data_IF_504644344337
#
_entry.id   IF_504644344337
#
_cell.length_a   1.000
_cell.length_b   1.000
_cell.length_c   1.000
_cell.angle_alpha   90.00
_cell.angle_beta   90.00
_cell.angle_gamma   90.00
#
_symmetry.space_group_name_H-M   'P 1'
#
loop_
_entity.id
_entity.type
_entity.pdbx_description
1 polymer ?
#
# COMPACT_ATOMS: atom_id res chain seq x y z
N UNK A 1 41.64 -14.80 -54.68
CA UNK A 1 42.69 -16.78 -53.52
C UNK A 1 41.81 -16.45 -52.08
N UNK A 2 40.50 -17.72 -52.64
CA UNK A 2 39.44 -17.71 -51.46
C UNK A 2 40.61 -18.39 -50.32
N UNK A 3 40.32 -18.09 -49.14
CA UNK A 3 40.77 -18.88 -48.12
C UNK A 3 39.61 -18.36 -46.92
N UNK A 4 38.99 -19.20 -46.65
CA UNK A 4 38.76 -20.23 -45.60
C UNK A 4 38.65 -19.54 -44.34
N UNK A 5 37.33 -19.53 -43.72
CA UNK A 5 36.56 -19.78 -42.07
C UNK A 5 38.08 -19.69 -40.88
N UNK A 6 37.76 -18.71 -39.93
CA UNK A 6 37.40 -19.47 -38.57
C UNK A 6 36.83 -18.57 -37.70
N UNK A 7 35.59 -19.41 -38.03
CA UNK A 7 34.13 -18.64 -36.75
C UNK A 7 35.01 -19.12 -35.58
N UNK A 8 35.28 -17.75 -34.96
CA UNK A 8 35.68 -17.43 -33.52
C UNK A 8 34.01 -17.85 -32.80
N UNK A 9 33.53 -18.73 -32.56
CA UNK A 9 32.52 -18.83 -31.29
C UNK A 9 33.12 -18.13 -29.77
N UNK A 10 32.94 -16.56 -30.15
CA UNK A 10 32.92 -16.34 -28.78
C UNK A 10 31.67 -16.61 -27.80
N UNK A 11 31.62 -17.96 -27.21
CA UNK A 11 30.48 -18.25 -25.91
C UNK A 11 31.00 -16.98 -25.02
N UNK A 12 30.28 -16.19 -25.36
CA UNK A 12 30.12 -15.16 -24.09
C UNK A 12 29.03 -15.95 -22.79
N UNK A 13 29.66 -16.36 -22.02
CA UNK A 13 28.88 -16.56 -20.92
C UNK A 13 27.84 -15.73 -20.53
N UNK A 14 26.74 -16.72 -20.89
CA UNK A 14 25.26 -15.69 -19.79
C UNK A 14 25.88 -14.68 -19.12
N UNK A 15 25.41 -13.43 -19.13
CA UNK A 15 25.15 -12.57 -18.12
C UNK A 15 23.20 -13.14 -17.97
N UNK A 16 23.32 -14.34 -17.05
CA UNK A 16 21.88 -13.99 -16.37
C UNK A 16 22.15 -12.84 -15.35
N UNK A 17 21.37 -11.33 -15.92
CA UNK A 17 21.06 -10.48 -15.10
C UNK A 17 20.32 -11.85 -13.45
N UNK A 18 21.00 -11.83 -12.67
CA UNK A 18 20.31 -12.10 -11.52
C UNK A 18 19.39 -11.05 -10.97
N UNK A 19 18.43 -10.41 -11.81
CA UNK A 19 17.04 -10.49 -11.42
C UNK A 19 17.45 -10.66 -9.95
N UNK A 20 17.96 -10.43 -9.39
CA UNK A 20 17.74 -10.59 -7.29
C UNK A 20 16.47 -10.05 -6.96
N UNK A 21 15.82 -11.71 -7.14
CA UNK A 21 14.21 -12.15 -6.64
C UNK A 21 14.33 -11.79 -5.19
N UNK A 22 14.11 -10.19 -5.38
CA UNK A 22 13.93 -9.39 -3.65
C UNK A 22 12.08 -10.24 -3.34
N UNK A 23 12.14 -11.10 -3.34
CA UNK A 23 10.80 -12.06 -2.65
C UNK A 23 11.07 -11.60 -1.54
N UNK A 24 11.23 -10.90 -0.64
CA UNK A 24 10.72 -10.44 0.98
C UNK A 24 12.06 -9.94 1.96
N UNK A 25 12.54 -9.21 1.19
CA UNK A 25 13.19 -8.06 2.12
C UNK A 25 11.86 -7.36 3.35
N UNK A 26 11.78 -7.82 4.13
CA UNK A 26 10.73 -7.12 5.33
C UNK A 26 11.76 -5.91 5.83
N UNK A 27 11.28 -5.02 5.87
CA UNK A 27 12.38 -3.88 6.84
C UNK A 27 11.32 -4.18 8.22
N UNK A 28 12.46 -3.23 9.40
CA UNK A 28 11.99 -3.03 10.87
C UNK A 28 11.52 -2.04 10.58
N UNK A 29 10.77 -0.92 11.20
CA UNK A 29 9.96 0.36 11.85
C UNK A 29 11.09 1.37 11.36
N UNK A 30 12.50 1.19 12.38
CA UNK A 30 13.72 1.80 12.33
C UNK A 30 14.15 2.31 10.88
N UNK A 31 14.34 0.92 9.99
CA UNK A 31 15.34 1.42 8.80
C UNK A 31 14.14 1.90 7.94
N UNK A 32 13.01 1.36 8.10
CA UNK A 32 11.96 2.64 6.80
C UNK A 32 11.94 3.67 7.17
N UNK A 33 11.48 4.01 8.43
CA UNK A 33 11.21 5.11 8.55
C UNK A 33 12.63 6.77 8.46
N UNK A 34 14.07 5.52 9.17
CA UNK A 34 15.04 6.36 8.39
C UNK A 34 15.27 7.04 6.55
N UNK A 35 14.67 5.77 5.68
CA UNK A 35 14.79 5.92 4.40
C UNK A 35 13.64 6.42 4.10
N UNK A 36 12.47 6.94 4.79
CA UNK A 36 11.46 7.82 4.00
C UNK A 36 11.80 9.88 4.71
N UNK A 37 12.28 9.60 6.03
CA UNK A 37 13.00 11.18 6.63
C UNK A 37 13.88 11.58 5.28
N UNK A 38 15.10 10.69 5.06
CA UNK A 38 16.07 10.80 3.89
C UNK A 38 15.57 11.74 2.55
N UNK A 39 14.10 11.17 2.51
CA UNK A 39 14.07 12.39 1.14
C UNK A 39 12.80 13.73 1.91
N UNK A 40 12.64 13.97 3.14
CA UNK A 40 11.66 15.11 3.62
C UNK A 40 10.36 14.54 3.92
N UNK A 41 10.15 13.06 3.78
CA UNK A 41 8.64 12.57 4.34
C UNK A 41 9.04 12.62 5.84
N UNK A 42 7.87 13.37 6.47
CA UNK A 42 7.83 13.48 8.10
C UNK A 42 7.05 12.60 8.37
N UNK A 43 7.46 11.37 9.18
CA UNK A 43 6.25 10.62 10.00
C UNK A 43 6.21 11.06 11.45
N UNK A 44 5.09 11.29 12.03
CA UNK A 44 4.63 12.25 13.65
C UNK A 44 5.34 10.84 14.41
N UNK A 45 5.53 9.61 14.35
CA UNK A 45 5.68 8.68 15.16
C UNK A 45 7.55 8.39 15.13
N UNK A 46 7.98 8.61 16.90
CA UNK A 46 9.15 8.65 17.21
C UNK A 46 9.39 6.97 18.20
N UNK A 47 8.56 5.88 18.00
CA UNK A 47 8.75 4.95 18.96
C UNK A 47 7.42 3.79 18.25
N UNK A 48 8.03 2.77 18.66
CA UNK A 48 7.39 1.74 18.76
C UNK A 48 5.98 1.72 19.15
N UNK A 49 4.85 1.79 18.03
CA UNK A 49 3.76 1.75 18.39
C UNK A 49 2.91 0.88 18.80
N UNK A 50 2.88 1.03 20.57
CA UNK A 50 2.04 -0.11 21.72
C UNK A 50 0.67 -0.26 20.89
N UNK A 51 0.33 -1.80 21.94
CA UNK A 51 -1.48 -2.01 21.82
C UNK A 51 -1.97 -0.76 21.72
N UNK A 52 -2.01 0.74 22.09
CA UNK A 52 -3.08 1.10 22.54
C UNK A 52 -3.58 1.87 21.21
N UNK A 53 -4.69 2.41 21.01
CA UNK A 53 -5.05 3.43 19.63
C UNK A 53 -4.08 4.41 20.06
N UNK A 54 -3.46 5.07 19.90
CA UNK A 54 -2.83 6.16 20.13
C UNK A 54 -3.17 6.94 18.07
N UNK A 55 -3.52 8.05 18.66
CA UNK A 55 -3.96 8.65 17.21
C UNK A 55 -2.57 8.98 16.09
N UNK A 56 -1.68 9.09 16.46
CA UNK A 56 -0.27 9.61 15.73
C UNK A 56 0.65 8.46 15.52
N UNK A 57 0.06 7.40 16.17
CA UNK A 57 1.35 6.46 15.92
C UNK A 57 1.06 5.56 14.85
N UNK A 58 2.55 5.45 13.83
CA UNK A 58 2.50 5.22 12.06
C UNK A 58 3.17 3.58 12.34
N UNK A 59 3.05 2.44 12.27
CA UNK A 59 3.41 1.55 12.35
C UNK A 59 4.17 1.02 10.82
N UNK A 60 5.49 1.24 11.09
CA UNK A 60 5.95 0.24 9.55
C UNK A 60 6.92 -0.85 9.36
N UNK A 61 6.22 -1.60 10.38
CA UNK A 61 6.96 -2.90 10.55
C UNK A 61 6.24 -3.80 9.75
N UNK A 62 7.45 -4.87 9.22
CA UNK A 62 7.11 -5.69 8.17
C UNK A 62 6.75 -5.23 6.81
N UNK A 63 7.02 -3.90 6.85
CA UNK A 63 6.86 -3.23 5.25
C UNK A 63 8.01 -3.74 4.21
N UNK A 64 7.56 -4.38 3.07
CA UNK A 64 8.16 -4.64 1.49
C UNK A 64 9.29 -3.20 1.83
N UNK A 65 10.52 -3.96 0.98
CA UNK A 65 11.83 -2.78 0.94
C UNK A 65 11.33 -2.99 -0.28
N UNK A 66 10.78 -3.36 -1.11
CA UNK A 66 10.41 -2.72 -2.86
C UNK A 66 9.45 -1.85 -2.46
N UNK A 67 8.12 -1.54 -1.51
CA UNK A 67 6.91 -0.48 -1.44
C UNK A 67 7.62 0.74 -1.08
N UNK A 68 8.84 0.94 -0.21
CA UNK A 68 9.65 1.63 0.17
C UNK A 68 10.33 2.42 -1.08
N UNK A 69 11.10 1.52 -1.39
CA UNK A 69 11.57 2.15 -3.18
C UNK A 69 11.48 2.41 -3.89
N UNK A 70 9.70 1.86 -4.06
CA UNK A 70 9.08 2.89 -5.47
C UNK A 70 8.38 3.74 -4.63
N UNK A 71 8.13 3.98 -3.32
CA UNK A 71 7.84 5.53 -2.51
C UNK A 71 8.82 6.37 -2.79
N UNK A 72 10.08 6.13 -2.38
CA UNK A 72 10.77 7.02 -3.01
C UNK A 72 11.27 7.82 -4.03
N UNK A 73 10.97 6.67 -5.10
CA UNK A 73 11.37 6.88 -6.39
C UNK A 73 10.21 8.07 -7.10
N UNK A 74 8.70 7.41 -6.62
CA UNK A 74 7.65 8.18 -6.67
C UNK A 74 7.99 10.07 -6.18
N UNK A 75 8.34 9.82 -4.94
CA UNK A 75 8.95 11.42 -4.12
C UNK A 75 9.34 11.75 -5.08
N UNK A 76 10.62 11.27 -5.54
CA UNK A 76 11.45 12.41 -5.97
C UNK A 76 11.16 12.99 -8.11
N UNK A 77 10.19 12.02 -8.00
CA UNK A 77 9.37 12.05 -9.67
C UNK A 77 8.80 12.91 -9.13
N UNK A 78 7.62 12.93 -8.86
CA UNK A 78 6.22 13.65 -8.72
C UNK A 78 6.63 14.79 -7.82
N UNK A 79 7.55 15.01 -7.02
CA UNK A 79 7.76 16.18 -5.86
C UNK A 79 6.71 16.38 -5.16
N UNK A 80 5.78 15.74 -5.17
CA UNK A 80 4.41 15.98 -4.37
C UNK A 80 4.79 15.48 -2.83
N UNK A 81 3.92 16.30 -2.06
CA UNK A 81 3.99 16.39 -0.21
C UNK A 81 3.04 15.08 -0.12
N UNK A 82 3.93 13.79 0.69
CA UNK A 82 3.24 12.23 0.82
C UNK A 82 3.13 12.80 2.19
N UNK A 83 1.49 12.39 2.12
CA UNK A 83 1.48 12.20 4.00
C UNK A 83 1.37 10.43 4.13
N UNK A 84 2.23 9.71 5.03
CA UNK A 84 2.23 8.50 5.54
C UNK A 84 1.02 8.20 6.82
N UNK A 85 0.35 7.20 6.69
CA UNK A 85 -0.88 7.21 7.62
C UNK A 85 -1.12 5.10 7.58
N UNK A 86 -0.27 4.79 8.59
CA UNK A 86 -0.75 3.01 9.18
C UNK A 86 -1.23 3.14 10.60
N UNK A 87 -2.46 2.27 10.79
CA UNK A 87 -2.91 1.72 11.68
C UNK A 87 -1.63 1.71 12.60
N UNK A 88 -2.32 1.45 14.18
CA UNK A 88 -1.65 1.09 15.36
C UNK A 88 -1.45 -0.50 15.79
N UNK A 89 -2.17 -1.43 15.15
CA UNK A 89 -2.12 -2.61 15.22
C UNK A 89 -0.73 -3.09 15.02
N UNK A 90 -0.40 -4.16 16.56
CA UNK A 90 1.17 -4.84 16.82
C UNK A 90 0.60 -6.33 16.10
N UNK A 91 0.19 -6.71 15.37
CA UNK A 91 -0.27 -8.03 14.85
C UNK A 91 -0.68 -7.59 13.02
N UNK A 92 -0.17 -7.00 11.98
CA UNK A 92 -1.03 -7.34 10.65
C UNK A 92 -0.34 -8.27 10.07
N UNK A 93 -1.89 -8.97 10.10
CA UNK A 93 -1.84 -10.79 9.61
C UNK A 93 -1.79 -10.38 7.76
N UNK A 94 -0.50 -11.18 7.42
CA UNK A 94 -0.82 -11.20 6.02
C UNK A 94 -1.42 -11.42 4.95
N UNK A 95 -2.23 -10.95 3.93
CA UNK A 95 -3.96 -10.96 3.26
C UNK A 95 -4.80 -10.32 4.04
N UNK A 96 -4.35 -9.86 4.95
CA UNK A 96 -5.62 -8.80 5.90
C UNK A 96 -5.60 -7.17 6.04
N UNK A 97 -6.97 -6.23 5.34
CA UNK A 97 -6.69 -4.86 5.06
C UNK A 97 -6.51 -3.86 6.09
N UNK A 98 -5.92 -5.03 7.75
CA UNK A 98 -6.27 -4.00 8.91
C UNK A 98 -7.58 -3.27 9.58
N UNK A 99 -7.19 -2.50 9.98
CA UNK A 99 -8.86 -1.86 11.02
C UNK A 99 -9.11 -0.44 10.07
N UNK A 100 -10.57 -0.45 10.05
CA UNK A 100 -10.71 0.92 9.21
C UNK A 100 -9.87 2.13 10.51
N UNK A 101 -9.46 3.66 9.20
CA UNK A 101 -9.31 5.02 9.59
C UNK A 101 -10.45 5.24 10.66
N UNK A 102 -9.97 6.12 11.49
CA UNK A 102 -10.84 7.14 11.95
C UNK A 102 -11.65 7.25 11.74
N UNK A 103 -13.01 8.08 11.79
CA UNK A 103 -14.28 8.64 11.34
C UNK A 103 -14.50 8.07 10.17
N UNK A 104 -14.24 6.72 9.84
CA UNK A 104 -14.21 5.86 8.64
C UNK A 104 -15.53 4.80 9.40
N UNK A 105 -16.27 4.47 8.89
CA UNK A 105 -17.29 3.49 9.40
C UNK A 105 -17.39 2.23 8.28
N UNK A 106 -17.30 1.42 8.63
CA UNK A 106 -17.09 -0.12 7.65
C UNK A 106 -18.56 -1.25 7.87
N UNK A 107 -18.88 -1.80 7.07
CA UNK A 107 -19.49 -2.93 7.06
C UNK A 107 -19.25 -3.43 6.33
N UNK A 108 -19.69 -5.22 6.30
CA UNK A 108 -19.35 -5.85 4.88
C UNK A 108 -20.58 -6.09 4.60
N UNK A 109 -21.34 -6.10 3.19
CA UNK A 109 -22.74 -6.13 2.82
C UNK A 109 -23.26 -6.99 2.28
N UNK A 110 -24.41 -7.48 2.53
CA UNK A 110 -25.15 -8.51 1.14
C UNK A 110 -25.45 -7.53 -0.26
N UNK A 111 -25.88 -8.01 -0.81
CA UNK A 111 -25.99 -7.47 -2.33
C UNK A 111 -27.44 -6.92 -1.93
N UNK A 112 -28.50 -6.07 -1.05
CA UNK A 112 -29.13 -5.86 -0.79
C UNK A 112 -28.79 -4.53 0.65
N UNK A 113 -27.38 -4.73 0.80
CA UNK A 113 -27.57 -4.01 1.94
C UNK A 113 -27.07 -4.21 3.32
N UNK A 114 -27.55 -5.15 3.69
CA UNK A 114 -27.46 -5.66 4.95
C UNK A 114 -26.40 -6.13 5.09
N UNK A 115 -25.77 -5.87 6.81
CA UNK A 115 -24.55 -6.39 7.09
C UNK A 115 -24.64 -7.80 7.35
N UNK A 116 -23.17 -8.52 6.86
CA UNK A 116 -23.29 -9.83 7.05
C UNK A 116 -22.31 -10.29 8.24
N UNK A 117 -22.39 -11.51 8.92
CA UNK A 117 -22.14 -12.29 9.93
C UNK A 117 -20.35 -12.10 9.32
N UNK A 118 -19.54 -12.07 10.86
CA UNK A 118 -18.18 -12.13 10.82
C UNK A 118 -17.62 -13.10 9.88
N UNK A 119 -16.71 -13.42 8.76
CA UNK A 119 -16.09 -14.29 8.32
C UNK A 119 -16.41 -14.49 7.05
N UNK A 120 -18.20 -14.35 6.85
CA UNK A 120 -18.74 -14.32 5.16
C UNK A 120 -18.03 -12.66 4.33
N UNK A 121 -18.51 -13.75 2.88
CA UNK A 121 -17.72 -12.75 1.89
C UNK A 121 -19.40 -11.55 1.29
N UNK A 122 -19.04 -10.47 1.73
CA UNK A 122 -19.71 -9.56 0.75
C UNK A 122 -18.73 -8.19 0.25
N UNK A 123 -19.55 -7.35 -0.11
CA UNK A 123 -18.48 -5.90 -0.58
C UNK A 123 -18.94 -4.98 0.44
N UNK A 124 -17.60 -4.22 0.90
CA UNK A 124 -17.75 -3.24 1.88
C UNK A 124 -18.03 -2.29 1.09
N UNK A 125 -18.91 -1.65 2.52
CA UNK A 125 -19.65 -0.41 2.53
C UNK A 125 -18.85 0.40 3.27
N UNK A 126 -18.81 1.50 3.16
CA UNK A 126 -18.07 2.70 3.87
C UNK A 126 -18.97 4.20 4.02
N UNK A 127 -18.72 4.70 5.10
CA UNK A 127 -19.38 5.50 5.60
C UNK A 127 -18.65 6.94 6.46
N UNK A 128 -18.57 7.50 5.99
CA UNK A 128 -17.74 8.74 6.42
C UNK A 128 -17.77 10.44 5.73
N UNK A 129 -17.92 11.43 6.78
CA UNK A 129 -18.35 12.80 6.64
C UNK A 129 -16.77 12.86 5.39
N UNK A 130 -16.28 12.51 4.67
CA UNK A 130 -14.90 12.87 3.97
C UNK A 130 -15.30 12.00 2.66
N UNK A 131 -16.30 11.36 2.99
CA UNK A 131 -16.95 10.36 1.42
C UNK A 131 -17.43 11.13 0.56
N UNK A 132 -17.17 11.19 -1.22
CA UNK A 132 -17.82 12.29 -2.02
C UNK A 132 -19.24 12.05 -1.82
N UNK A 133 -19.93 13.27 -1.88
CA UNK A 133 -20.75 13.22 -2.13
C UNK A 133 -21.94 12.71 -3.36
N UNK A 134 -21.32 13.24 -4.41
CA UNK A 134 -21.79 12.74 -5.88
C UNK A 134 -20.71 12.44 -7.06
N UNK A 135 -21.08 11.68 -8.00
CA UNK A 135 -20.29 11.97 -8.99
C UNK A 135 -20.26 13.17 -10.14
N UNK A 136 -19.24 13.80 -10.68
CA UNK A 136 -19.67 14.87 -11.36
C UNK A 136 -20.16 14.59 -12.39
N UNK A 137 -21.21 15.36 -12.65
CA UNK A 137 -22.07 15.55 -13.87
C UNK A 137 -22.86 13.81 -14.40
N UNK A 138 -22.41 13.09 -13.42
CA UNK A 138 -23.39 11.52 -13.64
C UNK A 138 -24.65 11.77 -12.00
N UNK A 139 -25.89 12.12 -11.97
CA UNK A 139 -26.64 12.09 -11.06
C UNK A 139 -26.61 10.43 -10.93
N UNK A 140 -27.09 9.73 -12.29
CA UNK A 140 -27.41 8.10 -12.56
C UNK A 140 -26.54 7.60 -11.28
N UNK A 141 -25.29 7.67 -11.53
CA UNK A 141 -24.07 6.48 -11.09
C UNK A 141 -24.03 6.99 -9.67
N UNK A 142 -24.40 8.17 -9.21
CA UNK A 142 -24.40 8.76 -7.66
C UNK A 142 -25.79 7.98 -7.17
N UNK A 143 -26.63 8.00 -7.81
CA UNK A 143 -27.48 7.18 -7.31
C UNK A 143 -27.70 6.09 -6.92
N UNK A 144 -26.96 5.31 -7.67
CA UNK A 144 -27.18 3.80 -7.90
C UNK A 144 -25.43 3.49 -6.63
N UNK A 145 -24.59 4.16 -6.27
CA UNK A 145 -23.71 4.02 -5.72
C UNK A 145 -23.27 4.60 -4.13
N UNK A 146 -24.43 5.84 -3.65
CA UNK A 146 -24.74 6.77 -2.90
C UNK A 146 -25.61 6.45 -2.33
N UNK A 147 -25.98 5.49 -1.28
CA UNK A 147 -27.43 5.49 -0.36
C UNK A 147 -27.27 6.24 0.59
N UNK A 148 -28.74 6.88 0.47
CA UNK A 148 -28.49 7.46 2.26
C UNK A 148 -28.53 7.38 3.43
N UNK A 149 -28.33 5.60 3.78
CA UNK A 149 -27.02 5.01 5.05
C UNK A 149 -26.31 5.35 4.91
N UNK A 150 -25.70 5.97 4.37
CA UNK A 150 -24.20 6.37 4.51
C UNK A 150 -23.67 7.63 4.83
#
# INVERSE_FOLDING_TARGET
MMHRIFVLAIVILGSTVVDADLTDCKMTHVYAVTQVKSIGIEIPSNSECGEGTEITCVSLEQINCDSIGCLIEFKKTSECDILITSGTETNNENGSLGRCMQCLEIKVADGVGNAVPTGQRGEIWTRSSTIMTDYFNDSEKTSETITSSS
#
